data_IF_110276540070
#
_entry.id   IF_110276540070
#
_cell.length_a   1.000
_cell.length_b   1.000
_cell.length_c   1.000
_cell.angle_alpha   90.00
_cell.angle_beta   90.00
_cell.angle_gamma   90.00
#
_symmetry.space_group_name_H-M   'P 1'
#
loop_
_entity.id
_entity.type
_entity.pdbx_description
1 polymer ?
#
# COMPACT_ATOMS: atom_id res chain seq x y z
N UNK A 1 2.70 5.47 -15.78
CA UNK A 1 2.81 6.41 -14.52
C UNK A 1 3.81 5.44 -14.07
N UNK A 2 5.00 6.66 -13.60
CA UNK A 2 6.34 6.61 -13.37
C UNK A 2 6.16 6.87 -11.44
N UNK A 3 6.74 6.34 -11.23
CA UNK A 3 7.14 5.85 -9.84
C UNK A 3 6.83 6.91 -8.85
N UNK A 4 7.44 8.55 -9.43
CA UNK A 4 7.40 9.54 -8.58
C UNK A 4 6.39 9.91 -8.76
N UNK A 5 5.24 9.84 -9.42
CA UNK A 5 4.10 10.20 -9.43
C UNK A 5 3.06 9.76 -8.07
N UNK A 6 3.30 8.28 -8.11
CA UNK A 6 2.34 7.40 -7.09
C UNK A 6 3.23 8.25 -5.46
N UNK A 7 4.81 7.86 -5.56
CA UNK A 7 5.09 8.26 -4.39
C UNK A 7 4.77 9.91 -3.90
N UNK A 8 4.62 10.68 -4.78
CA UNK A 8 3.78 12.17 -4.57
C UNK A 8 2.29 12.32 -4.43
N UNK A 9 1.75 11.52 -5.07
CA UNK A 9 0.33 10.86 -4.66
C UNK A 9 0.23 10.51 -2.89
N UNK A 10 0.84 9.99 -3.05
CA UNK A 10 0.88 9.50 -1.17
C UNK A 10 1.02 10.35 -0.18
N UNK A 11 2.66 11.16 -0.71
CA UNK A 11 2.71 12.07 0.41
C UNK A 11 2.22 13.22 0.26
N UNK A 12 1.31 13.36 -0.59
CA UNK A 12 -0.04 14.60 -0.45
C UNK A 12 -0.85 14.13 -0.02
N UNK A 13 -1.84 12.62 -0.15
CA UNK A 13 -2.85 12.38 1.13
C UNK A 13 -1.77 12.32 2.18
N UNK A 14 -0.73 11.96 2.67
CA UNK A 14 -0.61 11.65 3.99
C UNK A 14 -0.77 13.23 4.95
N UNK A 15 0.29 14.24 3.45
CA UNK A 15 0.39 15.76 4.30
C UNK A 15 -0.98 16.20 4.59
N UNK A 16 -2.44 15.70 4.15
CA UNK A 16 -3.53 15.99 4.35
C UNK A 16 -4.30 15.29 5.23
N UNK A 17 -3.92 14.21 5.20
CA UNK A 17 -4.73 13.49 6.34
C UNK A 17 -3.26 12.31 6.87
N UNK A 18 -2.86 13.02 8.37
CA UNK A 18 -1.77 11.83 8.53
C UNK A 18 -2.47 10.19 8.57
N UNK A 19 -3.83 9.83 9.18
CA UNK A 19 -3.80 8.78 8.82
C UNK A 19 -4.48 8.23 7.85
N UNK A 20 -4.39 8.79 6.86
CA UNK A 20 -4.59 8.05 5.25
C UNK A 20 -4.64 7.11 4.81
N UNK A 21 -2.90 6.42 5.48
CA UNK A 21 -2.29 4.91 5.52
C UNK A 21 -2.53 4.05 6.68
N UNK A 22 -3.25 4.59 7.75
CA UNK A 22 -3.63 3.68 8.74
C UNK A 22 -4.89 2.18 8.31
N UNK A 23 -4.04 1.13 8.55
CA UNK A 23 -4.34 -0.21 8.33
C UNK A 23 -5.97 0.19 8.49
N UNK A 24 -6.67 0.58 9.07
CA UNK A 24 -8.32 0.92 9.06
C UNK A 24 -8.66 1.64 7.59
N UNK A 25 -8.31 2.92 7.65
CA UNK A 25 -8.73 3.06 6.47
C UNK A 25 -8.20 2.66 5.13
N UNK A 26 -6.71 2.33 5.65
CA UNK A 26 -6.92 1.14 4.02
C UNK A 26 -8.00 -0.12 3.69
N UNK A 27 -8.35 -0.63 4.74
CA UNK A 27 -9.11 -1.58 4.28
C UNK A 27 -9.98 -1.59 4.20
N UNK A 28 -11.17 0.12 3.99
CA UNK A 28 -12.07 0.21 3.91
C UNK A 28 -12.11 1.21 2.84
N UNK A 29 -11.19 1.44 2.31
CA UNK A 29 -10.75 2.49 1.31
C UNK A 29 -11.65 2.70 0.16
N UNK A 30 -12.14 3.50 -0.28
CA UNK A 30 -13.04 3.61 -1.61
C UNK A 30 -12.35 4.44 -3.27
N UNK A 31 -13.16 3.60 -4.50
CA UNK A 31 -12.72 4.55 -5.04
C UNK A 31 -11.74 5.64 -5.58
N UNK A 32 -13.23 6.58 -4.83
CA UNK A 32 -12.84 8.33 -4.81
C UNK A 32 -11.80 8.23 -4.32
N UNK A 33 -11.75 7.86 -2.98
CA UNK A 33 -10.79 8.13 -2.36
C UNK A 33 -9.13 7.74 -2.73
N UNK A 34 -8.76 6.55 -3.29
CA UNK A 34 -7.67 6.42 -3.73
C UNK A 34 -7.45 7.10 -5.33
N UNK A 35 -8.23 7.57 -6.16
CA UNK A 35 -8.35 8.39 -7.51
C UNK A 35 -7.64 9.56 -6.93
N UNK A 36 -8.68 10.17 -5.87
CA UNK A 36 -7.77 11.66 -5.25
C UNK A 36 -6.25 11.41 -4.83
N UNK A 37 -5.52 10.10 -4.39
CA UNK A 37 -4.47 10.50 -4.30
C UNK A 37 -3.55 10.59 -5.37
N UNK A 38 -3.90 10.56 -6.70
CA UNK A 38 -3.64 10.17 -7.94
C UNK A 38 -3.22 11.81 -8.79
N UNK A 39 -4.36 12.67 -8.31
CA UNK A 39 -4.87 13.58 -8.90
C UNK A 39 -3.65 14.30 -9.82
N UNK A 40 -3.82 14.95 -10.89
CA UNK A 40 -5.11 14.90 -11.99
C UNK A 40 -5.08 13.79 -12.61
N UNK A 41 -4.14 12.86 -12.42
CA UNK A 41 -4.57 11.53 -13.05
C UNK A 41 -5.33 10.15 -12.67
N UNK A 42 -6.44 9.94 -13.34
CA UNK A 42 -6.89 8.76 -13.14
C UNK A 42 -6.04 7.28 -12.89
N UNK A 43 -5.72 6.33 -12.23
CA UNK A 43 -4.80 5.23 -12.78
C UNK A 43 -6.03 4.59 -13.44
N UNK A 44 -5.33 3.78 -14.32
CA UNK A 44 -5.78 2.88 -15.08
C UNK A 44 -5.93 1.37 -13.71
N UNK A 45 -7.46 0.76 -13.71
CA UNK A 45 -8.03 -0.17 -13.35
C UNK A 45 -8.28 -0.36 -12.00
N UNK A 46 -8.99 1.14 -11.52
CA UNK A 46 -9.01 1.89 -10.45
C UNK A 46 -9.37 0.94 -8.93
N UNK A 47 -9.95 -0.10 -9.87
CA UNK A 47 -11.12 -0.95 -8.87
C UNK A 47 -10.55 -1.71 -8.38
N UNK A 48 -9.26 -2.59 -9.28
CA UNK A 48 -7.89 -3.63 -9.10
C UNK A 48 -7.33 -2.98 -8.10
N UNK A 49 -7.17 -1.67 -8.13
CA UNK A 49 -5.87 -1.09 -7.27
C UNK A 49 -6.43 -0.67 -5.83
N UNK A 50 -8.20 -0.20 -5.57
CA UNK A 50 -8.67 -0.33 -4.80
C UNK A 50 -8.74 -1.73 -3.58
N UNK A 51 -8.73 -3.02 -4.64
CA UNK A 51 -8.60 -4.15 -3.98
C UNK A 51 -7.45 -4.55 -3.32
N UNK A 52 -6.29 -4.22 -3.98
CA UNK A 52 -5.12 -4.24 -3.35
C UNK A 52 -4.91 -3.20 -1.94
N UNK A 53 -5.35 -1.84 -2.32
CA UNK A 53 -4.97 -1.92 -1.04
C UNK A 53 -5.74 -1.98 0.08
N UNK A 54 -7.13 -2.13 -0.18
CA UNK A 54 -7.65 -3.14 0.96
C UNK A 54 -7.16 -3.94 1.28
N UNK A 55 -6.71 -5.26 0.60
CA UNK A 55 -5.96 -6.15 1.42
C UNK A 55 -4.61 -5.91 1.95
N UNK A 56 -3.91 -4.75 1.56
CA UNK A 56 -2.77 -4.17 2.59
C UNK A 56 -3.18 -3.83 3.82
N UNK A 57 -4.89 -2.98 4.04
CA UNK A 57 -4.74 -2.52 4.78
C UNK A 57 -5.84 -3.88 5.89
N UNK A 58 -6.23 -4.95 5.49
CA UNK A 58 -6.46 -6.42 6.13
C UNK A 58 -4.95 -6.84 6.45
N UNK A 59 -4.14 -7.51 5.60
CA UNK A 59 -2.75 -8.03 6.25
C UNK A 59 -2.21 -7.05 7.20
N UNK A 60 -2.27 -5.83 7.12
CA UNK A 60 -1.62 -4.97 8.10
C UNK A 60 -2.53 -5.00 9.44
N UNK A 61 -3.99 -4.90 9.97
CA UNK A 61 -4.74 -5.45 10.60
C UNK A 61 -4.26 -6.72 11.29
N UNK A 62 -4.32 -8.14 10.18
CA UNK A 62 -4.23 -9.06 10.93
C UNK A 62 -2.94 -9.68 11.49
N UNK A 63 -1.79 -9.19 10.71
CA UNK A 63 -0.43 -9.65 10.66
C UNK A 63 0.74 -8.73 11.87
N UNK A 64 -0.11 -7.19 11.70
CA UNK A 64 1.22 -6.20 12.17
C UNK A 64 0.39 -5.01 12.72
N UNK A 65 -0.19 -5.70 14.11
CA UNK A 65 -1.35 -5.20 14.37
C UNK A 65 -1.89 -3.75 13.77
N UNK A 66 -2.29 -3.53 12.59
CA UNK A 66 -2.59 -2.37 12.24
C UNK A 66 -1.45 -0.95 11.84
N UNK A 67 -0.16 -1.39 11.93
CA UNK A 67 0.89 -0.88 11.29
C UNK A 67 2.00 -1.23 10.53
N UNK A 68 2.19 -0.58 9.75
CA UNK A 68 3.60 -0.81 8.48
C UNK A 68 4.58 -0.94 9.48
N UNK A 69 5.07 0.33 10.19
CA UNK A 69 5.90 -0.11 10.95
C UNK A 69 6.19 -1.32 11.61
N UNK A 70 5.28 -2.31 12.32
CA UNK A 70 5.59 -3.22 12.96
C UNK A 70 5.90 -4.33 11.79
N UNK A 71 5.39 -4.53 10.15
CA UNK A 71 6.27 -5.13 9.09
C UNK A 71 7.68 -4.68 9.36
N UNK A 72 7.79 -3.86 9.48
CA UNK A 72 9.44 -2.94 9.44
C UNK A 72 10.25 -3.79 10.93
N UNK A 73 10.27 -3.54 11.44
CA UNK A 73 10.08 -4.16 12.84
C UNK A 73 10.85 -5.45 13.21
N UNK A 74 9.57 -6.41 12.32
CA UNK A 74 9.50 -8.06 12.43
C UNK A 74 10.94 -8.30 11.53
N UNK A 75 10.76 -7.35 10.28
CA UNK A 75 11.99 -7.67 9.35
C UNK A 75 13.32 -7.10 9.92
N UNK A 76 13.57 -6.80 11.38
CA UNK A 76 14.97 -6.58 12.04
C UNK A 76 14.98 -5.16 11.28
N UNK A 77 14.50 -4.07 10.04
CA UNK A 77 15.02 -2.96 9.62
C UNK A 77 15.92 -3.60 8.56
N UNK A 78 15.70 -5.12 8.26
CA UNK A 78 16.21 -5.60 6.87
C UNK A 78 15.63 -5.28 6.04
N UNK A 79 15.84 -4.86 5.09
CA UNK A 79 15.49 -4.63 3.42
C UNK A 79 15.16 -6.23 3.13
N UNK A 80 15.56 -6.93 2.91
CA UNK A 80 15.67 -8.29 2.78
C UNK A 80 14.36 -8.77 3.22
N UNK A 81 14.99 -8.60 4.59
CA UNK A 81 13.39 -9.76 5.43
C UNK A 81 12.11 -9.08 5.32
N UNK A 82 12.38 -7.68 5.33
CA UNK A 82 11.07 -6.51 4.64
C UNK A 82 10.04 -7.46 3.61
N UNK A 83 10.81 -7.77 2.24
CA UNK A 83 10.18 -8.34 1.59
C UNK A 83 10.10 -9.75 1.41
N UNK A 84 10.94 -10.81 2.38
CA UNK A 84 10.41 -11.79 2.67
C UNK A 84 9.08 -11.82 3.14
N UNK A 85 8.71 -10.92 4.43
CA UNK A 85 7.67 -10.93 5.09
C UNK A 85 6.37 -10.83 3.92
N UNK A 86 6.33 -9.57 2.90
CA UNK A 86 5.89 -8.94 2.30
C UNK A 86 5.19 -10.41 1.06
N UNK A 87 6.08 -11.21 0.82
CA UNK A 87 6.17 -11.97 0.25
C UNK A 87 4.90 -13.13 0.95
N UNK A 88 5.49 -13.43 2.08
CA UNK A 88 4.65 -14.64 3.05
C UNK A 88 3.53 -13.83 3.62
N UNK A 89 2.91 -12.48 3.40
CA UNK A 89 1.41 -12.40 3.80
C UNK A 89 0.90 -11.77 3.18
N UNK A 90 1.41 -11.73 1.90
CA UNK A 90 0.57 -10.69 0.68
C UNK A 90 0.38 -12.07 -0.79
N UNK A 91 -0.64 -12.69 -0.36
CA UNK A 91 -1.00 -13.63 -1.61
C UNK A 91 -1.79 -13.42 -2.45
N UNK A 92 -0.71 -12.99 -3.34
CA UNK A 92 -1.33 -12.94 -5.05
C UNK A 92 -0.57 -13.66 -5.93
N UNK A 93 -1.44 -14.27 -6.97
CA UNK A 93 -0.84 -15.00 -8.00
C UNK A 93 -0.30 -14.32 -9.38
N UNK A 94 -0.26 -12.50 -9.21
CA UNK A 94 -0.17 -11.53 -9.95
C UNK A 94 1.18 -11.25 -10.06
N UNK A 95 1.92 -10.90 -8.96
CA UNK A 95 3.01 -10.36 -8.75
C UNK A 95 4.14 -10.65 -9.58
N UNK A 96 3.83 -10.16 -11.01
CA UNK A 96 5.29 -10.51 -12.22
C UNK A 96 5.75 -9.09 -11.82
N UNK A 97 7.41 -8.89 -12.16
CA UNK A 97 8.30 -8.33 -11.31
C UNK A 97 7.75 -6.63 -11.29
N UNK A 98 6.92 -6.30 -12.41
CA UNK A 98 6.34 -5.30 -12.26
C UNK A 98 5.24 -4.76 -11.44
N UNK A 99 4.81 -5.23 -11.11
CA UNK A 99 3.67 -5.10 -9.97
C UNK A 99 4.39 -5.00 -8.50
N UNK A 100 5.34 -5.46 -8.24
CA UNK A 100 5.99 -5.41 -6.93
C UNK A 100 6.07 -3.98 -6.19
N UNK A 101 6.60 -3.22 -6.69
CA UNK A 101 6.72 -1.93 -6.48
C UNK A 101 5.98 -1.12 -5.94
N UNK A 102 4.36 -1.73 -6.53
CA UNK A 102 3.12 -1.04 -6.05
C UNK A 102 2.93 -1.48 -4.50
N UNK A 103 3.18 -2.00 -4.47
CA UNK A 103 3.00 -2.20 -2.70
C UNK A 103 4.07 -1.75 -1.31
N UNK A 104 4.85 -1.76 -2.30
CA UNK A 104 6.10 -1.09 -1.63
C UNK A 104 5.92 0.37 -1.69
N UNK A 105 5.44 0.91 -2.11
CA UNK A 105 5.24 2.16 -2.28
C UNK A 105 4.23 2.91 -1.24
N UNK A 106 3.32 1.99 -0.59
CA UNK A 106 2.17 2.10 0.32
C UNK A 106 2.74 1.53 1.89
N UNK A 107 3.64 1.11 1.84
CA UNK A 107 4.52 0.38 2.95
C UNK A 107 5.71 1.89 3.40
#
# INVERSE_FOLDING_TARGET
MEYEHLARGLKTALARDPTALDAGNLATVTNETVASWFHPFTPPQLDERRRKVQEVGQVLQHFFDGLALNLIKKANFSAVEAVRLVLANFPGPEYSSRDFLGVFCLL
#
